data_IF_956464382597
#
_entry.id   IF_956464382597
#
_cell.length_a   1.000
_cell.length_b   1.000
_cell.length_c   1.000
_cell.angle_alpha   90.00
_cell.angle_beta   90.00
_cell.angle_gamma   90.00
#
_symmetry.space_group_name_H-M   'P 1'
#
loop_
_entity.id
_entity.type
_entity.pdbx_description
1 polymer ?
#
# COMPACT_ATOMS: atom_id res chain seq x y z
N UNK A 1 -5.39 29.70 4.84
CA UNK A 1 -3.99 29.50 4.16
C UNK A 1 -3.00 29.33 4.98
N UNK A 2 -3.04 27.75 5.00
CA UNK A 2 -1.77 26.98 5.98
C UNK A 2 -0.99 26.14 5.59
N UNK A 3 0.34 26.38 6.00
CA UNK A 3 1.86 25.59 5.50
C UNK A 3 1.36 24.05 5.55
N UNK A 4 2.22 23.16 4.81
CA UNK A 4 2.55 21.64 4.88
C UNK A 4 3.63 21.67 5.61
N UNK A 5 3.59 21.31 6.74
CA UNK A 5 5.22 20.72 7.38
C UNK A 5 5.43 19.50 7.18
N UNK A 6 7.03 19.64 6.74
CA UNK A 6 7.26 18.43 6.09
C UNK A 6 7.93 17.24 7.61
N UNK A 7 8.32 16.34 6.50
CA UNK A 7 8.30 14.80 7.46
C UNK A 7 9.80 15.17 7.93
N UNK A 8 9.81 15.20 9.87
CA UNK A 8 10.93 14.64 10.28
C UNK A 8 10.92 13.72 10.56
N UNK A 9 11.97 12.55 10.15
CA UNK A 9 12.31 11.27 11.10
C UNK A 9 13.48 11.48 11.99
N UNK A 10 12.87 11.84 13.43
CA UNK A 10 13.80 11.52 14.47
C UNK A 10 13.95 10.61 14.62
N UNK A 11 15.10 9.52 14.64
CA UNK A 11 15.78 8.29 14.96
C UNK A 11 17.15 8.81 16.59
N UNK A 12 16.42 8.00 17.54
CA UNK A 12 17.26 8.53 18.92
C UNK A 12 18.61 7.59 18.59
N UNK A 13 19.37 7.81 18.93
CA UNK A 13 20.85 7.02 19.44
C UNK A 13 20.83 6.38 20.98
N UNK A 14 20.93 5.25 20.50
CA UNK A 14 21.33 4.82 21.94
C UNK A 14 23.25 4.23 21.49
N UNK A 15 24.15 4.66 22.62
CA UNK A 15 25.87 4.33 22.12
C UNK A 15 25.74 3.06 23.16
N UNK A 16 26.54 2.30 22.91
CA UNK A 16 27.77 1.55 23.41
C UNK A 16 28.86 1.21 22.94
N UNK A 17 29.79 1.36 23.22
CA UNK A 17 31.63 1.42 23.54
C UNK A 17 31.94 0.42 22.15
N UNK A 18 32.68 0.57 21.21
CA UNK A 18 34.43 0.30 21.25
C UNK A 18 35.28 -0.93 21.11
N UNK A 19 35.53 -1.49 20.36
CA UNK A 19 36.68 -2.25 20.22
C UNK A 19 36.60 -3.14 18.90
N UNK A 20 38.13 -3.31 18.13
CA UNK A 20 39.25 -3.40 18.13
C UNK A 20 39.74 -3.78 16.72
N UNK A 21 40.31 -3.43 15.94
CA UNK A 21 41.52 -3.92 15.26
C UNK A 21 41.04 -5.38 14.30
N UNK A 22 41.26 -5.31 12.94
CA UNK A 22 41.39 -6.95 12.21
C UNK A 22 41.35 -6.56 10.45
N UNK A 23 42.38 -6.06 9.81
CA UNK A 23 41.82 -5.91 8.47
C UNK A 23 41.93 -6.86 8.13
N UNK A 24 40.77 -7.31 6.77
CA UNK A 24 40.44 -8.66 5.97
C UNK A 24 40.14 -7.28 4.86
N UNK A 25 41.26 -7.25 3.48
CA UNK A 25 40.91 -6.58 2.68
C UNK A 25 39.95 -7.67 1.29
N UNK A 26 38.43 -7.71 1.96
CA UNK A 26 37.83 -7.93 0.88
C UNK A 26 37.11 -6.96 0.06
N UNK A 27 36.91 -6.87 -1.19
CA UNK A 27 36.68 -5.78 -2.14
C UNK A 27 34.99 -5.80 -2.10
N UNK A 28 35.22 -5.38 -0.70
CA UNK A 28 33.54 -5.46 -1.12
C UNK A 28 32.92 -3.63 -0.99
N UNK A 29 31.82 -3.86 -2.31
CA UNK A 29 31.29 -3.01 -2.73
C UNK A 29 31.16 -2.21 -1.82
N UNK A 30 31.75 -1.10 -1.77
CA UNK A 30 31.56 0.11 -1.52
C UNK A 30 30.25 1.32 -2.01
N UNK A 31 29.46 0.87 -0.78
CA UNK A 31 27.64 1.54 -1.19
C UNK A 31 27.84 2.86 -0.89
N UNK A 32 28.19 4.16 -1.84
CA UNK A 32 28.48 4.85 -1.52
C UNK A 32 27.40 5.47 -1.19
N UNK A 33 26.32 6.05 -0.48
CA UNK A 33 25.91 7.40 0.00
C UNK A 33 25.43 8.29 -0.96
N UNK A 34 24.87 8.07 -2.00
CA UNK A 34 25.59 8.84 -2.91
C UNK A 34 24.04 10.14 -2.23
N UNK A 35 24.47 11.35 -2.03
CA UNK A 35 24.04 12.60 -1.25
C UNK A 35 22.87 12.64 -2.21
N UNK A 36 21.30 12.72 -1.71
CA UNK A 36 20.55 13.45 -2.30
C UNK A 36 20.36 14.10 -3.20
N UNK A 37 21.19 15.55 -2.92
CA UNK A 37 21.60 16.73 -4.21
C UNK A 37 22.38 15.90 -5.59
N UNK A 38 22.92 14.77 -5.15
CA UNK A 38 23.71 14.07 -6.28
C UNK A 38 22.55 13.20 -6.74
N UNK A 39 21.29 13.27 -7.13
CA UNK A 39 20.51 12.43 -7.67
C UNK A 39 19.73 13.29 -8.87
N UNK A 40 19.53 13.08 -10.32
CA UNK A 40 18.99 13.86 -10.97
C UNK A 40 17.91 13.58 -11.03
N UNK A 41 16.86 14.87 -10.93
CA UNK A 41 15.78 15.06 -10.85
C UNK A 41 14.92 13.49 -12.39
N UNK A 42 14.37 12.65 -11.39
CA UNK A 42 13.84 11.67 -12.39
C UNK A 42 12.60 12.46 -13.50
N UNK A 43 12.62 12.17 -14.75
CA UNK A 43 11.89 12.49 -15.91
C UNK A 43 10.67 12.41 -14.84
N UNK A 44 10.01 13.05 -15.93
CA UNK A 44 8.21 13.48 -15.46
C UNK A 44 7.47 11.78 -16.04
N UNK A 45 6.50 11.50 -14.60
CA UNK A 45 6.31 10.24 -14.95
C UNK A 45 4.92 10.38 -14.74
N UNK A 46 3.87 9.95 -15.03
CA UNK A 46 2.75 9.47 -14.43
C UNK A 46 2.21 8.28 -14.41
N UNK A 47 1.21 8.29 -13.35
CA UNK A 47 1.14 6.68 -12.88
C UNK A 47 -0.11 5.74 -13.62
N UNK A 48 -0.10 4.86 -13.84
CA UNK A 48 -0.88 3.87 -14.57
C UNK A 48 -2.26 3.99 -13.74
N UNK A 49 -2.27 4.26 -12.34
CA UNK A 49 -3.95 3.89 -11.78
C UNK A 49 -3.90 5.18 -10.83
N UNK A 50 -4.32 6.28 -11.03
CA UNK A 50 -4.42 6.94 -9.68
C UNK A 50 -4.96 6.38 -8.09
N UNK A 51 -4.18 6.50 -7.13
CA UNK A 51 -4.38 6.18 -5.98
C UNK A 51 -4.57 7.75 -4.93
N UNK A 52 -4.97 6.46 -3.86
CA UNK A 52 -5.06 7.98 -2.49
C UNK A 52 -4.99 6.63 -1.61
N UNK A 53 -3.85 7.61 -0.63
CA UNK A 53 -2.76 7.13 0.49
C UNK A 53 -3.93 7.60 1.33
N UNK A 54 -3.76 6.96 2.61
CA UNK A 54 -4.61 7.05 4.09
C UNK A 54 -3.43 6.74 5.04
N UNK A 55 -2.65 7.73 5.42
CA UNK A 55 -2.06 7.82 6.76
C UNK A 55 -2.84 7.90 7.94
N UNK A 56 -2.81 6.52 8.68
CA UNK A 56 -3.50 6.35 10.02
C UNK A 56 -5.13 5.80 9.88
N UNK A 57 -5.07 4.97 8.48
CA UNK A 57 -6.67 4.48 8.02
C UNK A 57 -6.60 3.47 9.69
N UNK A 58 -7.77 3.76 10.04
CA UNK A 58 -8.27 2.88 11.51
C UNK A 58 -9.90 2.63 11.02
N UNK A 59 -10.59 1.82 10.69
CA UNK A 59 -11.70 0.99 10.59
C UNK A 59 -12.00 1.02 11.39
N UNK A 60 -13.51 1.46 11.73
CA UNK A 60 -14.26 0.66 13.24
C UNK A 60 -15.20 -0.80 12.85
N UNK A 61 -15.51 -0.81 11.33
CA UNK A 61 -15.92 -2.04 10.55
C UNK A 61 -15.35 -2.25 9.68
N UNK A 62 -15.08 -3.88 9.33
CA UNK A 62 -14.52 -4.19 8.44
C UNK A 62 -15.04 -5.38 8.01
N UNK A 63 -15.02 -6.20 6.60
CA UNK A 63 -14.72 -7.46 6.39
C UNK A 63 -13.69 -8.38 6.87
N UNK A 64 -14.30 -9.87 7.61
CA UNK A 64 -13.43 -10.29 8.01
C UNK A 64 -13.24 -11.41 6.76
N UNK A 65 -12.23 -12.51 6.70
CA UNK A 65 -12.40 -13.19 5.82
C UNK A 65 -13.19 -14.35 5.51
N UNK A 66 -14.20 -14.46 6.11
CA UNK A 66 -15.20 -15.23 6.03
C UNK A 66 -16.16 -14.14 5.15
N UNK A 67 -16.09 -13.40 5.11
CA UNK A 67 -16.88 -12.43 4.19
C UNK A 67 -17.98 -11.68 5.30
N UNK A 68 -18.28 -11.48 6.43
CA UNK A 68 -19.04 -11.34 7.60
C UNK A 68 -18.57 -9.61 7.86
N UNK A 69 -19.57 -8.83 8.29
CA UNK A 69 -19.21 -7.65 8.18
C UNK A 69 -19.00 -7.77 9.96
N UNK A 70 -18.03 -7.19 10.33
CA UNK A 70 -17.24 -7.36 11.62
C UNK A 70 -16.91 -5.84 12.56
N UNK A 71 -17.22 -5.78 13.88
CA UNK A 71 -16.61 -4.47 14.36
C UNK A 71 -15.67 -4.51 14.58
N UNK A 72 -14.59 -4.08 14.43
CA UNK A 72 -12.73 -3.67 15.08
C UNK A 72 -13.09 -3.15 16.37
N UNK A 73 -12.06 -3.24 16.95
CA UNK A 73 -11.30 -3.10 18.47
C UNK A 73 -10.56 -1.47 18.22
N UNK A 74 -11.49 -0.50 18.96
CA UNK A 74 -10.38 0.67 18.57
C UNK A 74 -10.89 1.54 20.13
N UNK A 75 -10.41 0.74 21.01
CA UNK A 75 -10.43 1.34 22.71
C UNK A 75 -9.01 1.37 23.17
N UNK A 76 -8.70 1.93 24.65
CA UNK A 76 -7.71 2.11 25.14
C UNK A 76 -6.81 0.77 25.21
N UNK A 77 -7.78 -0.59 25.53
CA UNK A 77 -6.41 -1.42 25.17
C UNK A 77 -5.72 -2.17 24.02
N UNK A 78 -6.37 -1.89 22.92
CA UNK A 78 -6.37 -2.31 21.75
C UNK A 78 -7.06 -1.70 20.92
N UNK A 79 -5.84 -1.33 20.00
CA UNK A 79 -5.99 -0.33 18.44
C UNK A 79 -5.69 -0.58 17.14
N UNK A 80 -6.24 -1.09 16.18
CA UNK A 80 -6.06 -1.00 14.76
C UNK A 80 -5.85 -0.26 14.22
N UNK A 81 -4.35 0.29 13.62
CA UNK A 81 -4.19 1.49 12.54
C UNK A 81 -3.39 0.93 11.23
N UNK A 82 -3.35 1.61 10.60
CA UNK A 82 -2.53 1.35 9.30
C UNK A 82 -2.44 2.35 8.10
N UNK A 83 -1.08 2.14 6.99
CA UNK A 83 -1.42 3.27 6.11
C UNK A 83 -2.36 1.75 5.14
N UNK A 84 -3.40 2.40 4.45
CA UNK A 84 -4.14 1.86 3.76
C UNK A 84 -3.95 2.70 2.11
N UNK A 85 -3.62 2.03 1.17
CA UNK A 85 -3.53 2.38 -0.59
C UNK A 85 -5.03 1.78 -0.92
N UNK A 86 -5.99 2.70 -1.43
CA UNK A 86 -6.91 1.83 -2.59
C UNK A 86 -6.40 2.80 -4.43
N UNK A 87 -7.17 2.65 -5.03
CA UNK A 87 -7.72 3.15 -6.20
C UNK A 87 -8.65 4.31 -6.18
N UNK A 88 -7.97 5.60 -6.90
CA UNK A 88 -9.05 6.32 -6.66
C UNK A 88 -9.92 6.43 -7.37
N UNK A 89 -11.30 6.82 -7.10
CA UNK A 89 -12.64 6.59 -7.69
C UNK A 89 -12.69 7.34 -8.85
N UNK A 90 -12.05 6.67 -10.40
CA UNK A 90 -12.40 7.23 -11.40
C UNK A 90 -13.51 6.85 -11.73
N UNK A 91 -14.75 7.83 -12.55
CA UNK A 91 -15.68 7.27 -13.36
C UNK A 91 -15.29 6.42 -14.79
N UNK A 92 -13.62 6.11 -15.11
CA UNK A 92 -13.58 5.93 -16.20
C UNK A 92 -12.52 4.83 -15.22
N UNK A 93 -12.44 3.80 -15.53
CA UNK A 93 -11.62 1.92 -14.47
C UNK A 93 -10.46 2.37 -15.69
N UNK A 94 -10.29 2.68 -16.40
CA UNK A 94 -9.42 2.60 -17.99
C UNK A 94 -8.02 2.46 -17.00
N UNK A 95 -6.63 2.10 -17.05
CA UNK A 95 -5.82 2.12 -16.70
C UNK A 95 -4.88 3.19 -17.57
N UNK A 96 -3.93 4.49 -17.19
CA UNK A 96 -3.64 5.18 -18.12
C UNK A 96 -2.56 4.67 -19.03
N UNK A 97 -2.04 4.95 -20.11
CA UNK A 97 -1.10 4.55 -21.19
C UNK A 97 -1.45 2.84 -21.47
N UNK A 98 -2.66 2.33 -21.62
CA UNK A 98 -2.73 1.27 -22.33
C UNK A 98 -3.19 1.08 -23.48
N UNK A 99 -2.63 0.34 -24.28
CA UNK A 99 -3.40 0.05 -26.06
C UNK A 99 -4.72 -0.41 -25.61
N UNK A 100 -5.49 0.20 -26.28
CA UNK A 100 -7.05 -0.13 -25.74
C UNK A 100 -7.42 -1.05 -26.69
N UNK A 101 -7.20 -0.76 -28.22
CA UNK A 101 -6.90 -1.78 -29.22
C UNK A 101 -6.78 -3.00 -29.10
N UNK A 102 -5.75 -3.57 -28.29
CA UNK A 102 -5.44 -4.96 -28.00
C UNK A 102 -6.05 -5.35 -26.48
N UNK A 103 -6.19 -4.38 -25.75
CA UNK A 103 -6.83 -4.75 -24.65
C UNK A 103 -7.71 -3.95 -23.75
N UNK A 104 -8.14 -4.47 -22.80
CA UNK A 104 -9.40 -4.09 -21.92
C UNK A 104 -8.52 -4.00 -20.29
N UNK A 105 -8.58 -2.69 -19.61
CA UNK A 105 -7.76 -2.36 -18.69
C UNK A 105 -8.71 -2.31 -17.45
N UNK A 106 -8.09 -2.23 -16.29
CA UNK A 106 -9.24 -1.98 -15.01
C UNK A 106 -8.00 -1.60 -14.05
N UNK A 107 -8.16 -0.50 -13.05
CA UNK A 107 -7.36 -0.33 -12.29
C UNK A 107 -8.46 -0.92 -10.65
N UNK A 108 -7.84 -1.36 -10.27
CA UNK A 108 -8.35 -2.56 -8.89
C UNK A 108 -8.12 -2.22 -8.27
N UNK A 109 -8.71 -2.10 -6.52
CA UNK A 109 -7.66 -1.89 -5.81
C UNK A 109 -7.47 -3.55 -4.83
N UNK A 110 -6.10 -3.70 -4.43
CA UNK A 110 -5.99 -5.04 -4.29
C UNK A 110 -5.91 -5.11 -2.29
N UNK A 111 -6.33 -6.07 -2.02
CA UNK A 111 -6.66 -6.07 -0.48
C UNK A 111 -5.85 -7.42 -0.14
N UNK A 112 -5.54 -7.51 1.55
CA UNK A 112 -4.99 -8.05 2.38
C UNK A 112 -5.67 -8.49 3.69
N UNK A 113 -5.33 -9.60 4.22
CA UNK A 113 -6.30 -9.96 5.46
C UNK A 113 -5.09 -9.61 6.88
N UNK A 114 -5.44 -8.85 7.33
CA UNK A 114 -4.68 -8.34 8.55
C UNK A 114 -5.09 -8.70 10.06
N UNK A 115 -4.91 -9.16 10.47
CA UNK A 115 -4.82 -9.42 12.04
C UNK A 115 -5.16 -8.30 12.60
N UNK A 116 -7.02 -8.40 13.58
CA UNK A 116 -7.06 -7.28 14.78
C UNK A 116 -7.95 -8.40 15.43
N UNK A 117 -8.65 -7.50 16.79
CA UNK A 117 -9.38 -7.89 17.82
C UNK A 117 -10.95 -7.82 17.01
N UNK A 118 -11.63 -8.68 16.56
CA UNK A 118 -12.80 -8.11 16.17
C UNK A 118 -14.51 -9.00 17.50
N UNK A 119 -15.98 -8.34 16.36
CA UNK A 119 -16.71 -9.48 17.41
C UNK A 119 -17.92 -9.25 16.30
N UNK A 120 -18.63 -9.92 15.96
CA UNK A 120 -19.91 -9.65 15.53
C UNK A 120 -20.74 -8.22 15.69
N UNK A 121 -21.33 -7.57 14.89
CA UNK A 121 -21.33 -5.92 14.84
C UNK A 121 -22.39 -6.10 15.56
N UNK A 122 -22.82 -5.33 16.75
CA UNK A 122 -24.26 -5.17 18.07
C UNK A 122 -23.78 -6.28 18.51
N UNK A 123 -22.61 -7.37 18.97
CA UNK A 123 -22.40 -8.04 19.83
C UNK A 123 -21.89 -7.74 20.71
N UNK A 124 -22.45 -8.06 22.06
CA UNK A 124 -22.00 -7.83 23.39
C UNK A 124 -21.28 -8.45 24.50
N UNK A 125 -19.75 -9.23 23.46
CA UNK A 125 -19.54 -10.61 23.40
C UNK A 125 -17.94 -9.39 23.36
N UNK A 126 -17.06 -10.31 24.30
CA UNK A 126 -15.96 -10.11 23.90
C UNK A 126 -14.89 -9.87 22.77
N UNK A 127 -14.30 -8.58 22.12
CA UNK A 127 -13.17 -9.18 20.86
C UNK A 127 -12.41 -10.46 20.95
N UNK A 128 -12.50 -10.88 19.81
CA UNK A 128 -11.39 -11.99 19.36
C UNK A 128 -10.84 -12.16 18.36
N UNK A 129 -9.54 -12.99 18.56
CA UNK A 129 -8.62 -12.74 17.43
C UNK A 129 -9.43 -13.14 16.25
N UNK A 130 -9.11 -12.13 15.14
CA UNK A 130 -9.46 -12.34 13.69
C UNK A 130 -8.70 -11.69 12.92
N UNK A 131 -9.29 -11.45 11.20
CA UNK A 131 -8.20 -11.05 10.36
C UNK A 131 -9.64 -10.20 9.49
N UNK A 132 -9.37 -9.14 9.01
CA UNK A 132 -10.10 -8.25 8.47
C UNK A 132 -9.29 -7.83 7.24
N UNK A 133 -10.10 -7.34 6.29
CA UNK A 133 -9.87 -6.94 4.62
C UNK A 133 -9.29 -5.84 4.46
N UNK A 134 -8.45 -5.22 4.36
CA UNK A 134 -7.92 -3.76 4.20
C UNK A 134 -7.25 -3.62 3.21
N UNK A 135 -7.25 -2.39 2.37
CA UNK A 135 -6.72 -2.11 0.84
C UNK A 135 -5.37 -1.96 1.21
N UNK A 136 -4.15 -2.08 0.42
CA UNK A 136 -3.12 -1.87 0.36
C UNK A 136 -2.34 -1.83 -0.68
N UNK A 137 -3.02 -1.47 -2.13
CA UNK A 137 -1.98 -1.09 -3.22
C UNK A 137 -3.46 -1.04 -4.41
N UNK A 138 -3.18 -0.17 -5.68
CA UNK A 138 -3.76 -0.61 -6.79
C UNK A 138 -3.10 -0.97 -8.16
N UNK A 139 -4.10 -1.75 -8.28
CA UNK A 139 -2.87 -2.77 -9.83
C UNK A 139 -4.12 -2.42 -10.89
N UNK A 140 -3.48 -2.57 -11.77
CA UNK A 140 -3.81 -2.07 -13.48
C UNK A 140 -3.79 -3.77 -13.88
N UNK A 141 -5.01 -4.66 -14.27
CA UNK A 141 -5.13 -5.02 -14.80
C UNK A 141 -5.34 -5.09 -16.11
N UNK A 142 -4.97 -5.92 -16.86
CA UNK A 142 -5.59 -6.15 -18.61
C UNK A 142 -6.11 -7.45 -18.72
N UNK A 143 -6.85 -7.53 -19.85
CA UNK A 143 -7.74 -8.90 -20.28
C UNK A 143 -7.44 -7.84 -22.15
N UNK A 144 -6.69 -9.34 -22.59
CA UNK A 144 -6.69 -9.18 -24.31
C UNK A 144 -8.02 -9.49 -24.81
N UNK A 145 -8.28 -8.48 -25.90
CA UNK A 145 -8.99 -8.32 -26.71
C UNK A 145 -8.97 -10.02 -27.71
N UNK A 146 -10.23 -10.17 -27.93
CA UNK A 146 -9.92 -11.46 -28.87
C UNK A 146 -9.84 -11.08 -30.01
N UNK A 147 -8.86 -11.81 -31.33
CA UNK A 147 -9.16 -11.16 -32.63
C UNK A 147 -10.38 -11.57 -33.11
N UNK A 148 -11.18 -10.85 -33.34
CA UNK A 148 -12.37 -11.75 -34.59
C UNK A 148 -11.67 -11.50 -35.11
N UNK A 149 -11.40 -12.75 -35.97
CA UNK A 149 -10.92 -13.16 -37.43
C UNK A 149 -12.43 -12.37 -38.28
N UNK A 150 -12.35 -11.69 -38.98
CA UNK A 150 -13.32 -11.78 -40.10
C UNK A 150 -13.23 -12.86 -41.04
N UNK A 151 -14.44 -13.39 -40.55
CA UNK A 151 -14.24 -14.48 -41.99
C UNK A 151 -14.46 -13.47 -43.22
N UNK A 152 -14.20 -13.54 -44.04
CA UNK A 152 -14.63 -12.85 -45.55
C UNK A 152 -15.25 -14.16 -45.84
N UNK A 153 -16.45 -14.71 -45.85
CA UNK A 153 -16.99 -15.13 -46.87
C UNK A 153 -17.99 -14.12 -47.69
#
# INVERSE_FOLDING_TARGET
MYEIYGFSSSSRQKSLSQADSGAIDDPTIRVMKKSAASVKSLPHYEDVCGIVIQNQFSPVVAFEKNGSLVEVQQDSHRNFFMTSVECEKQTNHECHGIDNSMYSSECVTVYEYRRAYVRAVGAKTNFVDGFIKVPVTCQCRLRRKGVRMLVNT
#
